data_IF_632836790731
#
_entry.id   IF_632836790731
#
_cell.length_a   1.000
_cell.length_b   1.000
_cell.length_c   1.000
_cell.angle_alpha   90.00
_cell.angle_beta   90.00
_cell.angle_gamma   90.00
#
_symmetry.space_group_name_H-M   'P 1'
#
loop_
_entity.id
_entity.type
_entity.pdbx_description
1 polymer ?
#
# COMPACT_ATOMS: atom_id res chain seq x y z
N UNK A 1 -22.20 34.94 47.05
CA UNK A 1 -22.48 34.03 46.77
C UNK A 1 -22.56 32.52 47.46
N UNK A 2 -23.28 31.45 47.17
CA UNK A 2 -23.79 30.50 48.07
C UNK A 2 -22.13 29.21 47.51
N UNK A 3 -21.99 28.70 48.84
CA UNK A 3 -20.78 27.95 48.68
C UNK A 3 -21.40 26.69 47.68
N UNK A 4 -22.34 25.81 47.98
CA UNK A 4 -22.86 24.72 47.34
C UNK A 4 -23.04 25.15 45.79
N UNK A 5 -23.82 26.61 45.30
CA UNK A 5 -23.71 26.49 43.71
C UNK A 5 -22.04 26.83 42.92
N UNK A 6 -21.31 27.47 43.71
CA UNK A 6 -19.89 27.61 43.08
C UNK A 6 -19.32 25.91 42.93
N UNK A 7 -19.42 25.13 43.60
CA UNK A 7 -18.92 23.99 43.83
C UNK A 7 -19.48 23.16 42.79
N UNK A 8 -21.17 23.22 42.59
CA UNK A 8 -21.92 22.47 41.65
C UNK A 8 -20.94 22.98 40.38
N UNK A 9 -21.21 24.46 39.96
CA UNK A 9 -20.73 25.04 38.73
C UNK A 9 -19.27 24.41 38.30
N UNK A 10 -18.43 24.32 39.49
CA UNK A 10 -17.31 24.09 38.77
C UNK A 10 -17.26 22.73 38.67
N UNK A 11 -17.99 21.40 39.34
CA UNK A 11 -18.70 20.21 38.82
C UNK A 11 -18.61 20.02 37.58
N UNK A 12 -20.12 20.77 37.47
CA UNK A 12 -20.25 20.85 35.44
C UNK A 12 -19.42 21.35 34.66
N UNK A 13 -18.95 22.14 35.06
CA UNK A 13 -17.43 22.70 34.55
C UNK A 13 -16.44 21.79 33.74
N UNK A 14 -16.29 21.14 35.09
CA UNK A 14 -15.09 19.87 34.84
C UNK A 14 -15.73 18.88 34.09
N UNK A 15 -17.15 18.59 33.94
CA UNK A 15 -17.73 17.28 33.40
C UNK A 15 -17.67 17.61 31.96
N UNK A 16 -18.20 19.29 31.90
CA UNK A 16 -18.50 19.61 30.55
C UNK A 16 -16.67 19.57 29.49
N UNK A 17 -15.80 19.98 30.38
CA UNK A 17 -14.94 20.18 29.92
C UNK A 17 -13.93 18.87 29.43
N UNK A 18 -14.44 17.64 30.38
CA UNK A 18 -14.06 16.08 30.25
C UNK A 18 -14.81 15.44 28.94
N UNK A 19 -16.03 15.73 28.80
CA UNK A 19 -16.59 15.29 27.85
C UNK A 19 -16.55 16.02 26.30
N UNK A 20 -15.97 17.38 26.57
CA UNK A 20 -15.56 17.87 25.34
C UNK A 20 -13.88 17.46 24.99
N UNK A 21 -13.18 17.02 25.76
CA UNK A 21 -12.05 16.42 25.46
C UNK A 21 -11.81 15.62 25.27
N UNK A 22 -12.68 14.63 25.15
CA UNK A 22 -13.09 13.09 24.71
C UNK A 22 -13.46 13.18 23.36
N UNK A 23 -13.93 13.64 23.33
CA UNK A 23 -14.95 13.98 21.95
C UNK A 23 -14.31 14.61 20.95
N UNK A 24 -12.99 15.41 21.21
CA UNK A 24 -12.25 16.68 20.39
C UNK A 24 -10.71 15.51 20.20
N UNK A 25 -10.86 14.43 21.07
CA UNK A 25 -9.82 13.18 21.15
C UNK A 25 -9.91 12.33 20.32
N UNK A 26 -11.22 12.00 20.66
CA UNK A 26 -11.42 10.73 19.32
C UNK A 26 -11.94 10.92 17.92
N UNK A 27 -12.16 12.52 17.81
CA UNK A 27 -12.01 13.15 16.22
C UNK A 27 -10.08 13.01 16.02
N UNK A 28 -9.79 13.73 16.89
CA UNK A 28 -8.06 13.48 16.12
C UNK A 28 -7.89 12.28 15.86
N UNK A 29 -8.44 11.31 17.29
CA UNK A 29 -7.67 9.61 16.90
C UNK A 29 -8.22 9.28 15.17
N UNK A 30 -9.17 9.52 14.83
CA UNK A 30 -9.51 9.25 13.97
C UNK A 30 -9.67 9.55 12.47
N UNK A 31 -8.84 10.80 12.47
CA UNK A 31 -8.18 11.82 11.50
C UNK A 31 -6.62 11.39 11.65
N UNK A 32 -6.38 10.65 12.19
CA UNK A 32 -4.91 10.16 11.73
C UNK A 32 -4.61 9.56 10.64
N UNK A 33 -3.72 9.23 10.09
CA UNK A 33 -3.28 8.33 9.17
C UNK A 33 -2.83 6.80 9.32
N UNK A 34 -3.88 6.37 8.64
CA UNK A 34 -3.72 4.88 8.91
C UNK A 34 -3.34 4.43 7.65
N UNK A 35 -2.47 3.26 8.03
CA UNK A 35 -1.10 3.23 7.15
C UNK A 35 -1.89 1.87 6.36
N UNK A 36 -3.13 0.93 6.59
CA UNK A 36 -3.65 0.35 5.69
C UNK A 36 -4.27 0.91 4.67
N UNK A 37 -4.71 2.15 4.77
CA UNK A 37 -5.71 2.97 3.60
C UNK A 37 -4.79 2.85 1.78
N UNK A 38 -6.06 2.34 0.76
CA UNK A 38 -5.30 2.53 -0.37
C UNK A 38 -6.08 4.22 -0.89
N UNK A 39 -5.02 4.63 -1.80
CA UNK A 39 -5.40 5.99 -2.17
C UNK A 39 -5.85 6.04 -4.04
N UNK A 40 -6.48 7.08 -4.38
CA UNK A 40 -6.43 6.93 -5.73
C UNK A 40 -5.16 6.99 -6.29
N UNK A 41 -5.53 6.98 -7.56
CA UNK A 41 -3.85 7.12 -8.18
C UNK A 41 -3.66 8.69 -8.32
N UNK A 42 -2.26 8.78 -8.40
CA UNK A 42 -1.60 10.43 -7.88
C UNK A 42 -1.30 10.52 -6.55
N UNK A 43 -2.22 10.09 -5.49
CA UNK A 43 -1.92 10.23 -4.45
C UNK A 43 -0.37 10.50 -3.78
N UNK A 44 -0.67 11.79 -3.55
CA UNK A 44 0.84 12.39 -2.47
C UNK A 44 0.61 11.08 -1.36
N UNK A 45 2.49 11.14 -0.60
CA UNK A 45 2.65 10.44 0.78
C UNK A 45 1.15 10.79 2.03
N UNK A 46 1.06 9.80 2.27
CA UNK A 46 -0.25 9.91 3.20
C UNK A 46 -0.08 10.60 4.01
N UNK A 47 1.23 11.19 4.66
CA UNK A 47 0.86 12.29 5.76
C UNK A 47 0.83 13.75 4.93
N UNK A 48 1.43 13.98 3.65
CA UNK A 48 0.91 15.34 2.94
C UNK A 48 -0.11 15.09 2.12
N UNK A 49 -1.23 14.09 1.91
CA UNK A 49 -2.00 13.82 1.09
C UNK A 49 -2.96 14.24 2.31
N UNK A 50 -3.21 13.82 3.93
CA UNK A 50 -4.59 14.23 4.54
C UNK A 50 -4.15 15.68 4.79
N UNK A 51 -2.82 16.66 4.88
CA UNK A 51 -2.86 18.42 5.04
C UNK A 51 -3.30 18.97 3.84
N UNK A 52 -2.70 18.17 2.48
CA UNK A 52 -3.66 18.58 1.11
C UNK A 52 -4.95 18.81 0.87
N UNK A 53 -5.31 17.21 1.68
CA UNK A 53 -6.69 17.32 0.69
C UNK A 53 -7.89 17.76 1.67
N UNK A 54 -8.82 18.20 1.05
CA UNK A 54 -9.66 19.95 1.70
C UNK A 54 -10.97 18.81 2.05
N UNK A 55 -10.95 17.63 1.36
CA UNK A 55 -12.14 16.13 1.88
C UNK A 55 -13.35 17.09 0.76
N UNK A 56 -13.16 17.42 -0.58
CA UNK A 56 -14.14 17.59 -0.98
C UNK A 56 -15.11 16.78 -1.87
N UNK A 57 -14.44 15.64 -1.89
CA UNK A 57 -15.46 14.72 -2.75
C UNK A 57 -15.43 14.60 -4.21
N UNK A 58 -14.46 15.55 -4.80
CA UNK A 58 -14.55 15.65 -6.32
C UNK A 58 -14.07 14.60 -7.46
N UNK A 59 -12.53 13.92 -6.58
CA UNK A 59 -12.41 12.82 -6.98
C UNK A 59 -12.99 11.67 -6.55
N UNK A 60 -14.18 11.32 -5.63
CA UNK A 60 -15.24 10.38 -5.95
C UNK A 60 -16.08 10.78 -6.47
N UNK A 61 -16.94 11.77 -6.65
CA UNK A 61 -17.82 11.89 -7.87
C UNK A 61 -17.26 11.73 -9.41
N UNK A 62 -15.99 12.03 -9.89
CA UNK A 62 -15.30 12.00 -11.14
C UNK A 62 -14.71 10.49 -10.95
N UNK A 63 -14.45 9.81 -10.21
CA UNK A 63 -14.30 8.43 -10.27
C UNK A 63 -15.91 7.67 -10.76
N UNK A 64 -17.10 8.18 -10.00
CA UNK A 64 -18.13 7.36 -10.26
C UNK A 64 -18.70 7.61 -11.41
N UNK A 65 -18.33 8.82 -12.08
CA UNK A 65 -18.87 9.12 -13.91
C UNK A 65 -17.60 8.89 -14.69
N UNK A 66 -16.75 8.27 -14.29
CA UNK A 66 -15.60 7.77 -15.43
C UNK A 66 -16.35 7.03 -16.57
N UNK A 67 -16.35 7.76 -17.58
CA UNK A 67 -16.82 6.13 -19.37
C UNK A 67 -16.24 4.93 -19.21
N UNK A 68 -15.42 4.37 -18.88
CA UNK A 68 -14.89 3.15 -18.23
C UNK A 68 -16.03 2.07 -16.66
N UNK A 69 -17.26 2.19 -17.02
CA UNK A 69 -18.32 1.91 -16.10
C UNK A 69 -17.75 0.25 -15.97
N UNK A 70 -17.82 -0.06 -14.76
CA UNK A 70 -17.75 -1.46 -14.66
C UNK A 70 -18.97 -2.00 -14.16
N UNK A 71 -19.74 -3.04 -14.54
CA UNK A 71 -20.85 -3.64 -14.51
C UNK A 71 -20.47 -5.11 -14.05
N UNK A 72 -20.63 -5.49 -12.50
CA UNK A 72 -20.67 -6.48 -12.09
C UNK A 72 -22.05 -7.48 -11.78
N UNK A 73 -22.42 -8.70 -11.99
CA UNK A 73 -23.62 -8.75 -11.68
C UNK A 73 -25.13 -8.11 -11.78
N UNK A 74 -25.00 -7.21 -13.21
CA UNK A 74 -25.86 -5.99 -12.95
C UNK A 74 -25.94 -5.24 -12.48
N UNK A 75 -24.73 -4.83 -11.74
CA UNK A 75 -24.52 -3.69 -10.67
C UNK A 75 -22.99 -2.58 -11.06
N UNK A 76 -23.39 -1.79 -11.45
CA UNK A 76 -21.93 -0.42 -11.42
C UNK A 76 -21.18 -0.41 -10.14
N UNK A 77 -19.88 -0.97 -10.21
CA UNK A 77 -19.28 -0.71 -8.90
C UNK A 77 -18.59 0.48 -8.68
N UNK A 78 -18.69 1.13 -7.80
CA UNK A 78 -18.17 2.50 -6.88
C UNK A 78 -16.87 1.92 -6.58
N UNK A 79 -15.64 2.44 -7.50
CA UNK A 79 -14.47 2.19 -6.72
C UNK A 79 -14.20 2.97 -5.68
N UNK A 80 -13.74 4.75 -5.62
CA UNK A 80 -13.80 5.49 -4.77
C UNK A 80 -14.86 5.32 -3.96
N UNK A 81 -14.50 5.93 -2.45
CA UNK A 81 -15.47 6.31 -1.43
C UNK A 81 -14.96 7.41 -0.63
N UNK A 82 -15.70 7.86 0.06
CA UNK A 82 -15.27 9.12 1.28
C UNK A 82 -15.52 8.04 2.48
N UNK A 83 -14.31 8.30 3.31
CA UNK A 83 -14.38 7.82 4.80
C UNK A 83 -15.14 7.80 5.58
N UNK A 84 -16.31 7.33 6.28
CA UNK A 84 -17.39 7.96 7.11
C UNK A 84 -16.57 7.41 8.81
N UNK A 85 -16.79 7.28 10.00
CA UNK A 85 -16.57 7.33 10.86
C UNK A 85 -16.98 5.80 11.31
N UNK A 86 -15.89 5.40 11.96
CA UNK A 86 -15.59 3.79 11.66
C UNK A 86 -14.69 3.41 10.56
N UNK A 87 -14.27 3.72 9.77
CA UNK A 87 -13.81 3.38 8.49
C UNK A 87 -12.46 3.22 8.90
N UNK A 88 -11.57 2.48 8.30
CA UNK A 88 -10.35 2.24 8.18
C UNK A 88 -9.53 3.10 7.62
N UNK A 89 -10.07 4.43 6.94
CA UNK A 89 -9.25 5.68 6.98
C UNK A 89 -9.30 6.60 7.67
N UNK A 90 -8.84 7.97 7.61
CA UNK A 90 -8.80 9.23 8.05
C UNK A 90 -10.97 9.89 7.42
N UNK A 91 -11.58 10.20 8.64
CA UNK A 91 -12.75 10.87 7.95
C UNK A 91 -12.43 11.88 6.87
N UNK A 92 -13.41 12.02 5.97
CA UNK A 92 -13.77 12.78 4.91
C UNK A 92 -12.69 12.52 3.55
N UNK A 93 -11.84 11.46 3.60
CA UNK A 93 -10.50 11.53 2.79
C UNK A 93 -11.30 10.14 1.86
N UNK A 94 -10.96 10.32 0.29
CA UNK A 94 -11.09 9.27 -0.17
C UNK A 94 -9.99 7.82 -0.43
N UNK A 95 -10.80 6.94 -0.27
CA UNK A 95 -9.97 5.79 -0.56
C UNK A 95 -11.04 4.44 -1.46
N UNK A 96 -10.03 3.59 -1.48
CA UNK A 96 -10.89 2.41 -2.22
C UNK A 96 -10.28 0.77 -1.33
N UNK A 97 -11.60 -0.17 -1.64
CA UNK A 97 -11.17 -1.27 -1.16
C UNK A 97 -10.89 -2.19 -2.49
N UNK A 98 -9.28 -2.74 -2.70
CA UNK A 98 -9.21 -3.82 -3.62
C UNK A 98 -10.17 -5.01 -3.99
N UNK A 99 -10.51 -5.47 -2.60
CA UNK A 99 -12.09 -6.70 -2.80
C UNK A 99 -12.93 -6.30 -3.59
N UNK A 100 -13.55 -4.98 -3.44
CA UNK A 100 -14.65 -4.97 -3.83
C UNK A 100 -14.84 -3.33 -4.63
N UNK A 101 -14.25 -2.69 -4.77
CA UNK A 101 -14.24 -2.01 -6.18
C UNK A 101 -12.73 -1.28 -6.03
N UNK A 102 -11.79 -2.19 -6.89
CA UNK A 102 -10.94 -1.86 -7.19
C UNK A 102 -10.56 -0.73 -8.17
N UNK A 103 -9.21 -0.18 -7.79
CA UNK A 103 -9.22 1.06 -9.21
C UNK A 103 -9.10 0.45 -10.58
N UNK A 104 -10.23 0.52 -11.65
CA UNK A 104 -10.62 0.26 -13.17
C UNK A 104 -9.26 0.51 -14.44
N UNK A 105 -8.33 1.35 -13.83
CA UNK A 105 -7.23 1.86 -14.53
C UNK A 105 -7.55 2.84 -15.47
N UNK A 106 -8.28 3.78 -15.73
CA UNK A 106 -8.70 4.57 -16.36
C UNK A 106 -7.88 5.61 -16.88
N UNK A 107 -7.52 5.39 -18.54
CA UNK A 107 -6.56 6.03 -18.85
C UNK A 107 -6.42 7.83 -18.89
N UNK A 108 -7.79 8.39 -18.85
CA UNK A 108 -7.78 9.42 -18.79
C UNK A 108 -7.76 9.99 -17.21
N UNK A 109 -7.66 9.14 -16.09
CA UNK A 109 -7.64 9.59 -14.70
C UNK A 109 -8.28 10.36 -14.00
N UNK A 110 -9.58 10.40 -14.25
CA UNK A 110 -10.39 11.88 -14.17
C UNK A 110 -10.66 12.02 -12.88
N UNK A 111 -10.44 11.12 -12.13
CA UNK A 111 -10.31 11.39 -10.04
C UNK A 111 -9.04 12.26 -9.35
N UNK A 112 -7.83 11.89 -10.77
CA UNK A 112 -6.54 12.71 -10.26
C UNK A 112 -6.73 13.96 -10.48
N UNK A 113 -7.19 14.45 -12.02
CA UNK A 113 -7.78 15.69 -12.56
C UNK A 113 -8.68 16.47 -11.75
N UNK A 114 -9.47 16.04 -11.30
CA UNK A 114 -10.87 16.69 -10.19
C UNK A 114 -10.41 16.63 -9.15
N UNK A 115 -9.03 17.10 -8.40
CA UNK A 115 -8.66 17.37 -7.28
C UNK A 115 -7.99 18.97 -7.46
N UNK A 116 -8.71 19.85 -6.61
CA UNK A 116 -8.49 21.49 -6.79
C UNK A 116 -7.32 21.39 -5.75
N UNK A 117 -6.61 21.07 -4.84
CA UNK A 117 -5.76 21.22 -4.40
C UNK A 117 -4.23 20.67 -4.57
N UNK A 118 -4.23 19.48 -5.15
CA UNK A 118 -2.96 18.87 -5.74
C UNK A 118 -2.62 17.19 -4.91
N UNK A 119 -3.65 17.29 -3.74
CA UNK A 119 -3.43 16.21 -3.19
C UNK A 119 -3.64 14.89 -4.07
N UNK A 120 -4.00 14.94 -5.43
CA UNK A 120 -3.93 13.90 -6.65
C UNK A 120 -3.43 14.88 -7.59
N UNK A 121 -2.26 14.70 -7.50
CA UNK A 121 -1.10 14.82 -8.60
C UNK A 121 -0.80 14.18 -9.77
N UNK A 122 -0.84 14.39 -11.00
CA UNK A 122 -0.35 13.95 -12.06
C UNK A 122 1.40 13.52 -11.90
N UNK A 123 2.04 14.41 -11.13
CA UNK A 123 3.88 14.18 -10.83
C UNK A 123 3.59 12.79 -10.36
N UNK A 124 2.78 12.22 -9.83
CA UNK A 124 2.73 10.80 -8.91
C UNK A 124 2.15 9.74 -9.86
N UNK A 125 2.04 10.38 -11.13
CA UNK A 125 1.64 9.77 -12.43
C UNK A 125 2.73 9.27 -13.36
N UNK A 126 3.84 10.15 -13.14
CA UNK A 126 4.67 10.43 -14.59
C UNK A 126 5.69 9.30 -14.52
N UNK A 127 5.67 8.65 -16.03
CA UNK A 127 6.88 7.19 -16.12
C UNK A 127 8.19 8.55 -16.42
N UNK A 128 9.09 7.46 -16.47
CA UNK A 128 10.42 7.61 -16.87
C UNK A 128 10.93 8.86 -18.00
N UNK A 129 9.94 8.73 -18.86
CA UNK A 129 9.82 9.24 -20.35
C UNK A 129 9.05 11.10 -19.87
N UNK A 130 8.35 11.36 -18.41
CA UNK A 130 7.70 12.41 -18.03
C UNK A 130 6.15 12.60 -18.63
N UNK A 131 5.91 11.43 -19.35
CA UNK A 131 4.35 11.35 -19.73
C UNK A 131 3.72 11.24 -18.70
N UNK A 132 2.61 11.67 -18.59
CA UNK A 132 1.65 11.07 -16.94
C UNK A 132 0.62 9.90 -17.65
N UNK A 133 0.88 8.41 -17.07
CA UNK A 133 0.12 6.86 -17.18
C UNK A 133 -0.36 6.78 -16.35
N UNK A 134 -1.55 6.16 -16.47
CA UNK A 134 -2.01 4.98 -14.96
C UNK A 134 -1.29 4.33 -14.74
N UNK A 135 -0.63 3.46 -15.92
CA UNK A 135 0.45 2.37 -15.53
C UNK A 135 1.66 2.58 -14.77
N UNK A 136 1.86 4.00 -14.48
CA UNK A 136 3.11 4.74 -13.53
C UNK A 136 2.32 5.17 -12.38
N UNK A 137 1.02 4.87 -11.62
CA UNK A 137 0.58 5.07 -10.91
C UNK A 137 0.80 4.18 -9.80
N UNK A 138 1.34 4.74 -8.35
CA UNK A 138 1.62 3.82 -6.99
C UNK A 138 0.57 4.13 -5.87
N UNK A 139 -0.87 3.38 -6.45
CA UNK A 139 -1.66 3.03 -5.24
C UNK A 139 -1.01 1.92 -3.89
N UNK A 140 -0.28 1.20 -4.43
CA UNK A 140 -0.30 -0.20 -3.55
C UNK A 140 1.19 -1.15 -4.34
N UNK A 141 0.73 -2.00 -3.73
CA UNK A 141 1.91 -3.52 -4.17
C UNK A 141 0.56 -4.36 -3.70
N UNK A 142 0.41 -5.39 -4.44
CA UNK A 142 0.08 -6.93 -4.86
C UNK A 142 0.51 -7.79 -3.92
N UNK A 143 0.19 -8.72 -2.93
CA UNK A 143 1.07 -9.77 -2.34
C UNK A 143 0.32 -11.30 -2.13
N UNK A 144 1.03 -12.07 -2.10
CA UNK A 144 0.16 -13.39 -2.33
C UNK A 144 0.65 -14.22 -1.30
N UNK A 145 -0.28 -14.73 -0.10
CA UNK A 145 -0.07 -15.80 0.85
C UNK A 145 -0.06 -17.01 -0.18
N UNK A 146 0.99 -17.77 -0.37
CA UNK A 146 1.32 -19.32 -0.89
C UNK A 146 0.59 -20.28 -0.26
N UNK A 147 -0.02 -19.91 1.14
CA UNK A 147 -0.74 -21.24 1.89
C UNK A 147 -1.63 -21.27 2.04
N UNK A 148 -2.89 -19.95 1.38
CA UNK A 148 -3.87 -20.04 0.81
C UNK A 148 -4.38 -20.19 -0.55
N UNK A 149 -2.92 -19.90 -1.79
CA UNK A 149 -3.17 -19.62 -3.03
C UNK A 149 -3.18 -21.20 -3.46
N UNK A 150 -4.29 -21.15 -4.37
CA UNK A 150 -5.00 -23.01 -4.75
C UNK A 150 -3.91 -23.10 -6.18
N UNK A 151 -2.93 -22.30 -6.66
CA UNK A 151 -1.90 -22.25 -8.22
C UNK A 151 -0.75 -22.85 -7.13
N UNK A 152 -0.79 -22.30 -5.84
CA UNK A 152 0.77 -22.98 -5.19
C UNK A 152 0.60 -24.68 -4.64
N UNK A 153 -1.37 -24.93 -4.89
CA UNK A 153 -1.49 -25.92 -4.67
C UNK A 153 -1.40 -27.32 -5.83
N UNK A 154 -1.32 -26.85 -6.89
CA UNK A 154 -1.22 -27.24 -7.90
C UNK A 154 -2.47 -27.26 -9.35
N UNK A 155 -3.48 -26.71 -8.29
CA UNK A 155 -4.46 -26.12 -9.25
C UNK A 155 -4.49 -25.09 -10.28
N UNK A 156 -4.99 -25.24 -11.38
CA UNK A 156 -4.57 -24.69 -12.95
C UNK A 156 -5.50 -23.22 -12.52
N UNK A 157 -4.98 -22.18 -11.52
CA UNK A 157 -5.58 -21.34 -11.78
C UNK A 157 -4.81 -20.23 -11.91
N UNK A 158 -4.87 -19.17 -12.81
CA UNK A 158 -4.04 -17.74 -13.40
C UNK A 158 -5.55 -16.80 -13.44
N UNK A 159 -6.33 -16.72 -12.16
CA UNK A 159 -7.27 -15.12 -12.46
C UNK A 159 -6.84 -13.74 -12.05
N UNK A 160 -6.25 -14.11 -11.14
CA UNK A 160 -5.07 -12.90 -10.76
C UNK A 160 -4.32 -11.95 -11.89
N UNK A 161 -3.90 -13.19 -12.46
CA UNK A 161 -2.34 -13.29 -13.56
C UNK A 161 -3.87 -12.48 -14.65
N UNK A 162 -4.66 -13.18 -15.31
CA UNK A 162 -5.50 -12.56 -16.42
C UNK A 162 -6.29 -11.63 -15.99
N UNK A 163 -6.65 -11.15 -14.89
CA UNK A 163 -7.66 -9.77 -14.35
C UNK A 163 -6.42 -8.64 -13.83
N UNK A 164 -4.79 -9.43 -13.97
CA UNK A 164 -3.94 -7.56 -14.65
C UNK A 164 -3.99 -7.03 -15.34
N UNK A 165 -3.80 -5.53 -15.58
CA UNK A 165 -4.15 -5.00 -17.06
C UNK A 165 -2.55 -4.81 -17.20
N UNK A 166 -1.82 -4.60 -16.51
CA UNK A 166 -0.09 -4.92 -16.69
C UNK A 166 0.18 -6.53 -16.56
N UNK A 167 -0.32 -7.48 -17.55
CA UNK A 167 -0.13 -8.77 -17.70
C UNK A 167 1.66 -8.43 -18.14
N UNK A 168 1.92 -9.90 -18.25
CA UNK A 168 3.56 -10.06 -17.93
C UNK A 168 4.54 -9.40 -17.64
N UNK A 169 4.25 -8.14 -16.83
CA UNK A 169 4.98 -7.39 -16.65
C UNK A 169 5.02 -7.12 -14.65
N UNK A 170 3.22 -7.01 -14.21
CA UNK A 170 3.51 -6.72 -13.02
C UNK A 170 2.95 -7.93 -12.50
N UNK A 171 2.65 -9.27 -13.18
CA UNK A 171 2.22 -10.67 -12.86
C UNK A 171 2.33 -11.42 -13.48
N UNK A 172 3.68 -12.29 -13.52
CA UNK A 172 4.26 -13.35 -14.15
C UNK A 172 3.66 -14.67 -13.74
N UNK A 173 3.73 -15.43 -14.21
CA UNK A 173 4.23 -16.71 -14.38
C UNK A 173 4.88 -17.84 -14.17
N UNK A 174 5.33 -18.67 -12.99
CA UNK A 174 6.54 -19.12 -12.94
C UNK A 174 6.41 -20.58 -13.44
N UNK A 175 6.33 -21.53 -14.07
CA UNK A 175 6.05 -22.95 -14.55
C UNK A 175 6.77 -23.81 -13.21
N UNK A 176 6.54 -24.65 -12.63
CA UNK A 176 7.59 -25.63 -11.80
C UNK A 176 6.48 -26.83 -12.01
N UNK A 177 7.65 -28.16 -11.98
CA UNK A 177 7.06 -29.19 -12.50
C UNK A 177 6.69 -29.77 -10.83
N UNK A 178 5.50 -30.21 -10.64
CA UNK A 178 4.81 -31.08 -9.67
C UNK A 178 5.04 -32.17 -9.47
N UNK A 179 6.27 -32.43 -8.51
CA UNK A 179 7.26 -33.45 -8.32
C UNK A 179 6.25 -34.68 -8.10
N UNK A 180 5.02 -34.41 -7.09
CA UNK A 180 3.76 -35.18 -6.73
C UNK A 180 3.46 -36.02 -7.83
N UNK A 181 2.98 -35.43 -8.89
CA UNK A 181 2.05 -35.92 -10.25
C UNK A 181 3.40 -36.48 -11.47
N UNK A 182 4.25 -35.36 -11.78
CA UNK A 182 5.29 -35.73 -12.39
C UNK A 182 4.84 -35.48 -14.15
N UNK A 183 3.48 -35.33 -14.15
CA UNK A 183 2.47 -34.37 -15.29
C UNK A 183 1.98 -33.29 -15.55
N UNK A 184 1.47 -32.70 -14.05
CA UNK A 184 1.58 -31.40 -14.19
C UNK A 184 2.36 -30.50 -14.16
N UNK A 185 2.40 -28.97 -14.13
CA UNK A 185 2.86 -28.18 -13.62
C UNK A 185 2.56 -26.90 -12.90
N UNK A 186 2.89 -26.41 -11.67
CA UNK A 186 2.29 -25.08 -10.67
C UNK A 186 2.67 -24.06 -11.39
N UNK A 187 1.47 -23.36 -11.75
CA UNK A 187 1.73 -21.65 -12.62
C UNK A 187 1.53 -21.06 -11.29
N UNK A 188 2.84 -20.94 -10.97
CA UNK A 188 2.84 -19.61 -9.43
C UNK A 188 3.34 -18.81 -10.15
N UNK A 189 2.13 -17.53 -9.52
CA UNK A 189 1.92 -16.11 -10.36
C UNK A 189 3.24 -15.58 -9.30
N UNK A 190 3.66 -14.80 -9.77
CA UNK A 190 4.67 -13.71 -8.53
C UNK A 190 4.48 -12.37 -9.28
N UNK A 191 4.59 -11.51 -8.38
CA UNK A 191 4.14 -9.89 -8.26
C UNK A 191 5.26 -9.58 -8.52
N UNK A 192 5.58 -8.61 -9.71
CA UNK A 192 6.98 -7.41 -9.82
C UNK A 192 6.74 -6.10 -9.39
N UNK A 193 6.75 -5.94 -8.24
CA UNK A 193 6.40 -4.62 -7.61
C UNK A 193 6.65 -3.00 -8.24
N UNK A 194 7.93 -3.62 -9.41
CA UNK A 194 8.35 -2.25 -10.03
C UNK A 194 6.85 -1.89 -10.91
N UNK A 195 6.41 -2.81 -11.47
CA UNK A 195 5.08 -2.38 -12.42
C UNK A 195 4.12 -2.55 -11.72
N UNK A 196 3.38 -2.99 -10.47
CA UNK A 196 2.50 -3.27 -9.82
C UNK A 196 2.10 -1.61 -9.65
N UNK A 197 0.85 -1.14 -9.94
CA UNK A 197 0.37 -0.54 -9.77
C UNK A 197 -0.79 -0.28 -8.40
N UNK A 198 -0.93 -1.58 -7.75
CA UNK A 198 -1.31 -1.93 -6.61
C UNK A 198 -3.11 -1.36 -6.81
N UNK A 199 -3.87 -1.32 -8.05
CA UNK A 199 -5.18 -1.30 -8.23
C UNK A 199 -5.93 -1.96 -7.95
N UNK A 200 -5.86 -3.10 -7.40
CA UNK A 200 -6.55 -4.28 -6.89
C UNK A 200 -7.08 -5.48 -7.49
N UNK A 201 -7.71 -5.10 -8.97
CA UNK A 201 -8.47 -5.96 -9.89
C UNK A 201 -7.91 -7.59 -9.28
N UNK A 202 -6.75 -8.02 -9.38
CA UNK A 202 -6.27 -9.20 -9.04
C UNK A 202 -6.93 -9.73 -7.68
N UNK A 203 -7.34 -8.91 -6.62
CA UNK A 203 -7.61 -9.36 -5.11
C UNK A 203 -9.20 -9.26 -5.60
N UNK A 204 -9.58 -8.57 -5.95
CA UNK A 204 -10.91 -8.87 -6.30
C UNK A 204 -11.30 -9.87 -7.38
N UNK A 205 -10.46 -10.28 -8.63
CA UNK A 205 -10.76 -11.71 -9.28
C UNK A 205 -10.26 -12.54 -8.53
N UNK A 206 -9.67 -13.02 -7.18
CA UNK A 206 -9.46 -14.34 -6.29
C UNK A 206 -10.49 -15.06 -6.25
N UNK A 207 -10.00 -16.09 -6.79
CA UNK A 207 -11.70 -17.01 -6.59
C UNK A 207 -11.61 -17.49 -4.99
N UNK A 208 -10.77 -17.43 -4.48
CA UNK A 208 -10.75 -18.50 -2.84
C UNK A 208 -11.75 -17.56 -2.09
N UNK A 209 -12.37 -18.32 -1.16
CA UNK A 209 -13.32 -17.17 -0.14
C UNK A 209 -12.77 -16.14 0.60
N UNK A 210 -11.65 -16.17 1.15
CA UNK A 210 -10.91 -14.42 1.30
C UNK A 210 -9.57 -14.83 0.49
N UNK A 211 -9.33 -13.74 -0.32
CA UNK A 211 -8.65 -13.40 -1.18
C UNK A 211 -6.96 -14.12 -0.93
N UNK A 212 -6.50 -14.56 -1.48
CA UNK A 212 -5.27 -15.00 -1.35
C UNK A 212 -4.35 -14.30 -1.55
N UNK A 213 -4.15 -13.22 -2.49
CA UNK A 213 -3.65 -12.21 -3.26
C UNK A 213 -4.35 -10.65 -2.98
N UNK A 214 -3.65 -10.07 -2.23
CA UNK A 214 -3.85 -8.77 -1.44
C UNK A 214 -2.94 -7.31 -1.92
N UNK A 215 -3.96 -6.78 -1.57
CA UNK A 215 -2.95 -5.04 -2.12
C UNK A 215 -3.16 -4.43 -0.57
N UNK A 216 -1.52 -4.09 -0.64
CA UNK A 216 -0.90 -2.97 0.52
C UNK A 216 -0.58 -2.12 0.36
N UNK A 217 -0.39 -0.74 1.19
CA UNK A 217 -0.32 0.41 1.08
C UNK A 217 1.73 0.42 0.90
N UNK A 218 2.17 0.53 -0.57
CA UNK A 218 3.89 0.20 -0.36
C UNK A 218 4.58 0.24 0.60
N UNK A 219 4.25 1.30 1.22
CA UNK A 219 5.21 2.09 2.66
C UNK A 219 5.43 0.77 3.52
N UNK A 220 3.85 0.18 3.92
CA UNK A 220 3.58 -0.78 4.83
C UNK A 220 4.40 -2.30 4.57
N UNK A 221 3.76 -2.51 3.45
CA UNK A 221 4.61 -4.00 2.75
C UNK A 221 6.12 -3.77 2.33
N UNK A 222 6.56 -2.87 1.44
CA UNK A 222 7.74 -2.76 0.96
C UNK A 222 9.13 -2.94 1.83
N UNK A 223 10.00 -3.33 1.99
CA UNK A 223 11.06 -3.38 2.72
C UNK A 223 12.02 -2.16 2.11
N UNK A 224 13.11 -1.35 3.21
CA UNK A 224 14.00 -0.70 2.38
C UNK A 224 15.65 -1.36 3.35
N UNK A 225 16.27 -1.81 2.19
CA UNK A 225 17.86 -1.83 2.21
C UNK A 225 18.70 -1.52 3.28
N UNK A 226 18.28 0.17 3.25
CA UNK A 226 19.10 1.01 3.90
C UNK A 226 20.61 1.35 2.91
N UNK A 227 21.24 2.41 3.42
CA UNK A 227 22.65 2.93 2.24
C UNK A 227 23.54 1.61 2.25
N UNK A 228 23.91 1.16 3.20
CA UNK A 228 24.85 0.25 3.32
C UNK A 228 24.98 -0.90 2.65
N UNK A 229 23.79 -1.62 1.84
CA UNK A 229 23.75 -2.72 1.16
C UNK A 229 23.04 -2.39 -0.14
N UNK A 230 24.01 -1.97 -1.42
CA UNK A 230 23.43 -1.61 -2.46
C UNK A 230 23.87 -2.80 -3.30
N UNK A 231 23.00 -2.39 -4.57
CA UNK A 231 22.91 -3.21 -5.82
C UNK A 231 24.06 -3.15 -6.42
N UNK A 232 25.54 -3.70 -6.38
CA UNK A 232 26.74 -3.30 -7.20
C UNK A 232 27.05 -3.47 -8.79
N UNK A 233 25.99 -3.95 -9.26
CA UNK A 233 25.77 -4.12 -10.57
C UNK A 233 24.38 -2.66 -11.36
N UNK A 234 23.67 -2.18 -9.92
CA UNK A 234 22.85 -0.74 -10.61
C UNK A 234 23.16 0.36 -10.36
N UNK A 235 24.00 1.32 -11.27
CA UNK A 235 24.21 2.32 -11.02
C UNK A 235 23.58 3.27 -10.18
N UNK A 236 22.14 3.02 -10.31
CA UNK A 236 21.61 4.41 -9.78
C UNK A 236 21.09 3.88 -8.21
N UNK A 237 21.15 2.46 -7.70
CA UNK A 237 21.12 2.17 -6.24
C UNK A 237 22.82 2.49 -5.88
N UNK A 238 23.51 2.06 -6.43
CA UNK A 238 25.13 2.68 -6.05
C UNK A 238 25.73 3.88 -5.60
N UNK A 239 24.85 4.83 -5.85
CA UNK A 239 24.76 6.48 -5.47
C UNK A 239 24.23 6.13 -4.00
N UNK A 240 23.53 5.51 -3.28
CA UNK A 240 23.28 5.20 -2.34
C UNK A 240 24.40 5.44 -1.23
N UNK A 241 25.09 4.60 -1.82
CA UNK A 241 26.55 4.66 -1.00
C UNK A 241 27.08 5.87 0.16
N UNK A 242 26.73 7.12 -1.23
CA UNK A 242 27.13 8.42 -0.28
C UNK A 242 26.85 8.99 0.51
N UNK A 243 25.34 8.13 0.93
CA UNK A 243 24.09 8.69 2.23
C UNK A 243 24.62 7.89 2.95
N UNK A 244 25.45 6.71 3.32
CA UNK A 244 25.89 5.36 4.33
C UNK A 244 26.55 6.02 5.30
N UNK A 245 26.18 6.36 6.50
CA UNK A 245 27.08 6.90 7.57
C UNK A 245 28.26 5.99 8.15
N UNK A 246 29.53 6.62 7.99
CA UNK A 246 30.71 5.64 8.23
C UNK A 246 30.98 5.74 10.02
N UNK A 247 30.16 6.24 10.81
CA UNK A 247 29.50 5.85 12.24
C UNK A 247 29.27 4.39 12.37
N UNK A 248 30.25 3.34 12.49
CA UNK A 248 30.22 2.21 12.77
C UNK A 248 29.68 2.13 14.36
N UNK A 249 28.16 1.86 14.37
CA UNK A 249 27.91 1.79 15.95
C UNK A 249 27.78 0.50 16.23
N UNK A 250 27.88 -0.50 15.82
CA UNK A 250 28.09 -1.92 15.96
C UNK A 250 29.56 -2.65 16.50
N UNK A 251 29.73 -2.29 17.61
CA UNK A 251 31.11 -2.60 18.24
C UNK A 251 30.88 -4.80 18.39
N UNK A 252 30.43 -5.53 17.10
CA UNK A 252 30.65 -7.45 17.97
C UNK A 252 32.32 -7.33 18.18
N UNK A 253 31.56 -8.24 19.27
CA UNK A 253 33.18 -9.66 19.46
C UNK A 253 34.03 -9.49 18.20
N UNK A 254 33.56 -10.07 17.44
CA UNK A 254 33.85 -9.75 15.75
C UNK A 254 34.95 -8.68 15.71
N UNK A 255 34.18 -7.22 15.93
CA UNK A 255 34.59 -6.23 15.43
C UNK A 255 35.79 -5.88 16.10
N UNK A 256 36.49 -6.22 17.06
CA UNK A 256 37.55 -6.40 17.67
C UNK A 256 38.94 -6.66 17.53
N UNK A 257 38.79 -7.68 16.48
CA UNK A 257 40.00 -7.76 16.02
C UNK A 257 40.22 -7.69 14.44
N UNK A 258 41.48 -7.69 13.98
CA UNK A 258 41.84 -7.10 12.45
C UNK A 258 41.21 -8.28 11.42
N UNK A 259 41.05 -7.77 10.28
CA UNK A 259 40.67 -8.63 9.40
C UNK A 259 41.04 -9.81 9.33
N UNK A 260 42.56 -9.97 9.12
CA UNK A 260 43.60 -11.55 9.15
C UNK A 260 43.43 -11.95 10.54
N UNK A 261 43.27 -11.36 11.37
CA UNK A 261 43.19 -12.37 12.67
C UNK A 261 41.46 -13.29 12.35
N UNK A 262 40.81 -12.11 12.42
CA UNK A 262 39.37 -12.99 12.05
C UNK A 262 39.51 -14.32 11.25
N UNK A 263 40.04 -14.03 10.29
CA UNK A 263 40.38 -15.27 9.01
C UNK A 263 41.03 -16.72 9.68
N UNK A 264 41.68 -16.16 10.85
CA UNK A 264 42.57 -17.05 11.12
C UNK A 264 42.19 -17.92 12.42
N UNK A 265 40.53 -17.37 13.07
CA UNK A 265 40.25 -18.04 13.61
C UNK A 265 39.49 -19.30 13.61
N UNK A 266 39.32 -19.97 12.36
CA UNK A 266 38.59 -21.20 12.27
C UNK A 266 37.17 -21.41 12.19
N UNK A 267 36.84 -21.70 11.20
CA UNK A 267 35.25 -21.65 11.60
C UNK A 267 35.11 -23.42 11.44
N UNK A 268 34.48 -23.88 12.50
CA UNK A 268 33.79 -25.25 12.92
C UNK A 268 32.85 -24.91 12.33
N UNK A 269 32.49 -26.07 11.34
CA UNK A 269 31.05 -25.76 10.70
C UNK A 269 30.56 -27.22 11.41
N UNK A 270 29.87 -27.72 12.12
CA UNK A 270 29.07 -28.55 12.90
C UNK A 270 28.27 -29.22 11.64
N UNK A 271 29.38 -29.97 11.45
CA UNK A 271 28.08 -31.13 10.35
C UNK A 271 27.09 -31.88 10.32
#
# INVERSE_FOLDING_TARGET
>A
MDRRHFLTQMAQAAAASAVAGTVVGAFVEENKAKQLTLRPPGALDEKEFIKTCIRCGQCVEACKNRENKVIVDGKEIDTLKLAAPGDNAPIGTPFFIARTGPCFMCDDIPCMYACPTGALTPEKCKNDKGEVTIDSAKMGVAVIDPSSCIAFWGLQCTACYRACPEIDKAITIEWKQNKRTGKHAYRIPVVHEEYCTGCGMCEMACVTEKAAIKIFPREVFLGKAGDRYVKGWDIKDQQRVKNASTKTTTKTGRSKLNPVQNLNQGVQWDQ
#
